data_IF_999199829272
#
_entry.id   IF_999199829272
#
_cell.length_a   1.000
_cell.length_b   1.000
_cell.length_c   1.000
_cell.angle_alpha   90.00
_cell.angle_beta   90.00
_cell.angle_gamma   90.00
#
_symmetry.space_group_name_H-M   'P 1'
#
loop_
_entity.id
_entity.type
_entity.pdbx_description
1 polymer ?
#
# COMPACT_ATOMS: atom_id res chain seq x y z
N UNK A 1 -3.19 -2.37 -14.26
CA UNK A 1 -2.44 -2.26 -12.76
C UNK A 1 -1.39 -1.70 -12.36
N UNK A 2 -1.89 -0.77 -11.26
CA UNK A 2 -0.61 0.39 -10.42
C UNK A 2 -0.58 -0.59 -9.07
N UNK A 3 0.79 -0.09 -8.48
CA UNK A 3 0.74 -0.39 -7.36
C UNK A 3 1.84 1.26 -6.54
N UNK A 4 1.69 0.47 -5.19
CA UNK A 4 2.33 1.91 -4.30
C UNK A 4 2.84 1.13 -2.75
N UNK A 5 3.88 1.32 -2.49
CA UNK A 5 4.39 1.10 -0.80
C UNK A 5 3.50 1.93 0.18
N UNK A 6 3.17 1.08 1.33
CA UNK A 6 2.68 1.48 2.49
C UNK A 6 2.94 1.00 3.43
N UNK A 7 4.11 1.90 4.67
CA UNK A 7 4.46 1.69 5.89
C UNK A 7 3.51 0.83 6.57
N UNK A 8 4.09 -0.29 7.60
CA UNK A 8 3.10 -0.46 8.59
C UNK A 8 2.96 0.49 9.25
N UNK A 9 0.99 0.43 9.71
CA UNK A 9 0.44 0.81 10.63
C UNK A 9 -0.09 2.05 9.78
N UNK A 10 0.19 2.42 8.72
CA UNK A 10 -0.65 3.02 7.88
C UNK A 10 -1.75 2.25 7.25
N UNK A 11 -2.76 3.30 6.74
CA UNK A 11 -4.03 2.69 6.05
C UNK A 11 -4.36 3.58 5.13
N UNK A 12 -5.03 3.44 3.79
CA UNK A 12 -5.86 3.96 2.91
C UNK A 12 -7.00 4.59 3.40
N UNK A 13 -6.54 6.10 2.78
CA UNK A 13 -7.80 6.72 2.91
C UNK A 13 -9.04 6.85 1.71
N UNK A 14 -8.96 8.29 1.49
CA UNK A 14 -9.67 8.60 0.05
C UNK A 14 -8.93 8.00 -1.38
N UNK A 15 -9.65 7.61 -2.27
CA UNK A 15 -8.90 7.57 -3.17
C UNK A 15 -9.40 8.24 -4.65
N UNK A 16 -8.86 8.48 -5.57
CA UNK A 16 -9.06 9.13 -7.11
C UNK A 16 -9.54 8.53 -8.19
N UNK A 17 -10.23 8.85 -8.55
CA UNK A 17 -10.16 7.68 -10.31
C UNK A 17 -9.56 9.39 -10.97
N UNK A 18 -10.00 9.11 -13.01
CA UNK A 18 -9.80 10.68 -13.45
C UNK A 18 -10.39 11.38 -13.27
N UNK A 19 -11.90 10.64 -13.03
CA UNK A 19 -13.19 11.61 -13.31
C UNK A 19 -13.46 12.02 -11.49
N UNK A 20 -12.67 12.45 -10.79
CA UNK A 20 -12.59 12.78 -9.48
C UNK A 20 -12.55 11.49 -8.29
N UNK A 21 -12.76 12.08 -7.28
CA UNK A 21 -12.95 11.00 -5.90
C UNK A 21 -13.78 9.89 -6.36
N UNK A 22 -13.02 8.87 -6.19
CA UNK A 22 -14.17 6.84 -6.17
C UNK A 22 -15.54 7.61 -4.93
N UNK A 23 -16.43 7.74 -6.10
CA UNK A 23 -17.76 7.41 -5.49
C UNK A 23 -18.23 6.57 -5.44
N UNK A 24 -18.91 5.33 -4.48
CA UNK A 24 -19.45 4.20 -4.58
C UNK A 24 -20.71 4.40 -5.34
N UNK A 25 -21.74 4.79 -5.49
CA UNK A 25 -22.53 5.20 -6.27
C UNK A 25 -22.45 5.53 -7.76
N UNK A 26 -21.15 5.91 -8.10
CA UNK A 26 -21.00 5.92 -9.62
C UNK A 26 -20.23 4.81 -9.84
N UNK A 27 -19.62 3.84 -9.36
CA UNK A 27 -18.92 3.00 -9.78
C UNK A 27 -19.52 2.15 -9.16
N UNK A 28 -20.39 1.68 -8.63
CA UNK A 28 -21.43 0.92 -7.74
C UNK A 28 -20.57 -0.34 -7.18
N UNK A 29 -18.87 -0.16 -6.62
CA UNK A 29 -18.11 -0.75 -5.89
C UNK A 29 -17.35 0.24 -5.00
N UNK A 30 -16.23 -0.64 -4.33
CA UNK A 30 -15.34 -0.12 -3.79
C UNK A 30 -14.12 -0.38 -4.48
N UNK A 31 -13.25 0.30 -4.50
CA UNK A 31 -12.33 0.33 -5.07
C UNK A 31 -11.39 -0.57 -5.23
N UNK A 32 -10.76 -1.75 -6.13
CA UNK A 32 -9.97 -2.26 -5.82
C UNK A 32 -8.44 -2.28 -5.40
N UNK A 33 -8.41 -2.82 -4.04
CA UNK A 33 -6.91 -2.71 -3.02
C UNK A 33 -6.45 -3.31 -2.82
N UNK A 34 -5.25 -4.07 -3.10
CA UNK A 34 -4.57 -5.44 -2.43
C UNK A 34 -3.91 -5.56 -1.95
N UNK A 35 -3.65 -5.74 -0.44
CA UNK A 35 -2.04 -6.12 -0.38
C UNK A 35 -1.16 -7.48 -0.28
N UNK A 36 -0.40 -6.97 -1.09
CA UNK A 36 0.47 -7.94 -1.42
C UNK A 36 1.35 -8.57 -0.53
N UNK A 37 2.08 -9.94 -0.65
CA UNK A 37 2.52 -10.48 0.56
C UNK A 37 4.07 -10.15 -0.04
N UNK A 38 4.28 -8.93 -0.16
CA UNK A 38 6.08 -8.53 -0.55
C UNK A 38 5.51 -7.62 0.07
N UNK A 39 6.96 -7.04 0.78
CA UNK A 39 7.85 -5.61 1.54
C UNK A 39 8.93 -5.46 1.15
N UNK A 40 9.40 -4.14 1.61
CA UNK A 40 10.46 -3.58 1.77
C UNK A 40 10.64 -3.05 3.02
N UNK A 41 12.37 -3.67 3.53
CA UNK A 41 12.63 -2.93 4.86
C UNK A 41 13.78 -1.97 4.47
N UNK A 42 13.44 -0.79 5.13
CA UNK A 42 14.26 0.23 4.95
C UNK A 42 14.30 0.93 6.66
N UNK A 43 15.86 0.93 6.91
CA UNK A 43 15.81 1.85 8.15
C UNK A 43 14.55 0.99 9.46
N UNK A 44 14.73 -0.01 9.78
CA UNK A 44 14.02 -0.73 10.32
C UNK A 44 12.06 -0.62 9.73
N UNK A 45 11.42 0.19 9.20
CA UNK A 45 10.42 0.35 8.59
C UNK A 45 9.95 -0.56 7.78
N UNK A 46 8.94 -1.49 7.69
CA UNK A 46 8.43 -2.40 6.99
C UNK A 46 7.15 -1.42 6.02
N UNK A 47 7.45 -1.74 5.05
CA UNK A 47 6.64 -0.97 3.52
C UNK A 47 6.29 -2.35 2.80
N UNK A 48 4.77 -2.61 3.17
CA UNK A 48 4.19 -3.40 2.13
C UNK A 48 3.46 -2.90 0.95
N UNK A 49 3.78 -3.79 -0.21
CA UNK A 49 3.14 -3.87 -1.73
C UNK A 49 1.85 -3.62 -1.54
N UNK A 50 1.32 -2.71 -2.13
CA UNK A 50 -0.47 -2.68 -2.31
C UNK A 50 -0.46 -2.70 -4.32
N UNK A 51 -1.45 -3.63 -4.37
CA UNK A 51 -1.89 -3.35 -6.02
C UNK A 51 -2.79 -2.85 -6.30
N UNK A 52 -3.24 -1.97 -7.23
CA UNK A 52 -4.54 -0.76 -7.40
C UNK A 52 -4.81 -1.00 -8.65
N UNK A 53 -6.25 -1.13 -9.08
CA UNK A 53 -6.80 -0.72 -10.38
C UNK A 53 -5.97 0.25 -10.95
N UNK A 54 -6.28 0.00 -12.50
CA UNK A 54 -5.96 0.90 -13.66
C UNK A 54 -6.82 2.24 -13.62
N UNK A 55 -8.03 2.56 -13.28
CA UNK A 55 -8.18 3.63 -12.69
C UNK A 55 -7.97 4.49 -11.68
N UNK A 56 -7.57 4.13 -10.83
CA UNK A 56 -7.00 4.48 -9.87
C UNK A 56 -5.94 5.96 -9.98
N UNK A 57 -6.04 6.82 -9.98
CA UNK A 57 -4.78 8.02 -10.01
C UNK A 57 -3.98 8.25 -9.17
N UNK A 58 -4.48 8.45 -7.71
CA UNK A 58 -4.10 8.87 -6.61
C UNK A 58 -4.58 7.99 -5.16
N UNK A 59 -3.91 7.80 -4.60
CA UNK A 59 -4.76 7.16 -3.06
C UNK A 59 -3.85 7.96 -1.96
N UNK A 60 -4.55 8.65 -1.22
CA UNK A 60 -4.84 9.37 -0.09
C UNK A 60 -4.38 7.98 1.04
N UNK A 61 -3.00 8.40 1.82
CA UNK A 61 -2.96 7.65 3.32
C UNK A 61 -2.69 8.09 4.19
N UNK A 62 -2.66 7.46 5.53
CA UNK A 62 -2.99 8.76 6.98
C UNK A 62 -2.57 7.00 7.90
N UNK A 63 -2.00 7.34 9.24
CA UNK A 63 -1.62 6.34 9.67
C UNK A 63 -2.67 5.77 10.78
N UNK A 64 -2.50 4.58 11.24
CA UNK A 64 -3.31 3.66 11.71
C UNK A 64 -3.50 4.51 12.95
N UNK A 65 -4.66 4.80 13.69
CA UNK A 65 -4.88 4.94 15.02
C UNK A 65 -4.73 3.78 16.43
N UNK A 66 -4.68 2.63 15.20
CA UNK A 66 -5.25 1.39 16.48
C UNK A 66 -4.08 0.86 16.51
N UNK A 67 -2.64 0.85 16.16
CA UNK A 67 -1.46 0.54 16.13
C UNK A 67 -1.01 1.36 17.45
N UNK A 68 -0.43 0.88 18.52
CA UNK A 68 0.95 1.29 19.30
C UNK A 68 2.06 2.06 18.80
N UNK A 69 2.30 2.52 18.22
CA UNK A 69 3.86 3.14 17.61
C UNK A 69 4.93 3.55 19.02
N UNK A 70 5.65 2.31 18.52
CA UNK A 70 6.97 2.69 19.65
C UNK A 70 7.44 4.41 19.64
N UNK A 71 6.92 5.24 18.38
CA UNK A 71 7.52 6.92 18.41
C UNK A 71 5.98 7.38 18.54
N UNK A 72 5.97 8.31 19.00
CA UNK A 72 4.73 8.92 19.47
C UNK A 72 3.93 9.71 18.32
N UNK A 73 3.03 10.11 18.08
CA UNK A 73 1.80 10.15 16.99
C UNK A 73 2.70 11.69 16.32
N UNK A 74 3.48 11.59 15.61
CA UNK A 74 4.17 12.84 14.62
C UNK A 74 2.46 13.35 14.04
N UNK A 75 2.01 14.26 14.64
CA UNK A 75 0.64 15.13 14.88
C UNK A 75 -0.70 14.09 13.64
N UNK A 76 -1.44 14.65 14.69
CA UNK A 76 -3.12 14.19 14.67
C UNK A 76 -2.95 15.10 13.07
N UNK A 77 -3.70 13.88 12.37
CA UNK A 77 -4.30 14.63 10.31
C UNK A 77 -3.15 14.66 9.69
N UNK A 78 -1.82 13.77 9.72
CA UNK A 78 -1.03 13.59 8.80
C UNK A 78 -1.57 13.11 7.59
N UNK A 79 -1.57 13.34 6.69
CA UNK A 79 -1.95 12.84 5.14
C UNK A 79 -1.34 12.91 4.39
N UNK A 80 -0.94 11.81 3.51
CA UNK A 80 -0.12 11.48 2.40
C UNK A 80 -0.52 11.04 1.36
N UNK A 81 -0.32 11.68 -0.09
CA UNK A 81 -0.69 11.26 -1.50
C UNK A 81 0.67 10.21 -1.86
N UNK A 82 0.40 8.83 -2.22
CA UNK A 82 0.80 7.66 -2.48
C UNK A 82 1.21 7.90 -3.94
N UNK A 83 2.47 8.73 -4.72
CA UNK A 83 2.86 8.12 -5.61
C UNK A 83 2.48 6.97 -6.41
N UNK A 84 1.69 6.65 -7.48
CA UNK A 84 1.30 5.22 -8.12
C UNK A 84 2.85 4.58 -8.69
N UNK A 85 2.90 3.30 -9.14
CA UNK A 85 4.05 3.03 -10.01
C UNK A 85 4.10 1.94 -10.81
N UNK A 86 4.58 1.67 -11.67
CA UNK A 86 4.05 0.52 -12.63
C UNK A 86 4.77 -0.70 -12.01
N UNK A 87 4.70 -2.02 -12.56
CA UNK A 87 5.12 -3.66 -12.20
C UNK A 87 6.94 -3.08 -12.79
N UNK A 88 7.00 -2.93 -13.64
CA UNK A 88 8.62 -2.57 -13.99
C UNK A 88 9.14 -1.77 -12.80
N UNK A 89 9.13 -0.32 -12.63
CA UNK A 89 9.22 0.35 -11.55
C UNK A 89 9.33 -0.41 -10.15
N UNK A 90 8.34 -1.03 -9.58
CA UNK A 90 8.63 -2.55 -8.36
C UNK A 90 9.35 -3.22 -8.89
N UNK A 91 9.87 -3.79 -9.54
CA UNK A 91 10.87 -4.94 -9.74
C UNK A 91 12.23 -4.00 -9.81
N UNK A 92 12.46 -2.79 -10.32
CA UNK A 92 13.36 -1.81 -9.98
C UNK A 92 14.00 -1.35 -8.38
N UNK A 93 12.48 -1.48 -7.90
CA UNK A 93 12.41 -0.80 -6.55
C UNK A 93 13.02 -2.20 -5.85
N UNK A 94 12.35 -3.34 -6.07
CA UNK A 94 12.80 -4.43 -4.87
C UNK A 94 13.90 -4.95 -5.17
N UNK A 95 14.59 -4.64 -6.72
CA UNK A 95 15.71 -4.90 -7.03
C UNK A 95 17.28 -3.77 -6.23
N UNK A 96 16.89 -2.91 -5.75
CA UNK A 96 17.67 -2.05 -4.94
C UNK A 96 17.61 -2.25 -3.84
N UNK A 97 16.51 -2.67 -2.99
CA UNK A 97 15.99 -2.39 -2.09
C UNK A 97 16.21 -3.74 -1.14
N UNK A 98 16.10 -3.81 0.37
CA UNK A 98 15.70 -5.25 1.37
C UNK A 98 14.57 -5.50 0.87
N UNK A 99 14.45 -6.61 0.28
CA UNK A 99 13.09 -6.84 -0.78
C UNK A 99 12.64 -7.78 0.17
N UNK A 100 11.58 -8.32 1.20
CA UNK A 100 11.57 -9.67 1.92
C UNK A 100 9.92 -9.74 1.00
N UNK A 101 9.48 -11.46 1.12
CA UNK A 101 8.30 -12.19 0.88
C UNK A 101 8.07 -12.60 2.19
N UNK A 102 6.29 -12.47 1.98
CA UNK A 102 5.87 -13.50 3.74
C UNK A 102 5.33 -14.60 2.85
N UNK A 103 5.38 -15.66 2.98
CA UNK A 103 5.14 -16.84 2.56
C UNK A 103 3.85 -17.29 4.03
N UNK A 104 2.83 -17.38 3.33
CA UNK A 104 1.57 -17.31 3.36
C UNK A 104 1.03 -19.13 3.37
N UNK A 105 1.54 -19.93 4.37
CA UNK A 105 1.81 -21.48 4.51
C UNK A 105 3.19 -22.40 3.62
N UNK A 106 3.89 -22.54 4.74
CA UNK A 106 4.86 -23.90 4.41
C UNK A 106 4.08 -24.88 4.30
N UNK A 107 3.25 -25.77 5.13
CA UNK A 107 2.86 -26.66 5.25
C UNK A 107 2.19 -26.99 3.58
N UNK A 108 1.99 -26.54 2.55
CA UNK A 108 1.68 -27.25 0.91
C UNK A 108 2.96 -26.87 0.33
N UNK A 109 4.15 -27.32 0.65
CA UNK A 109 5.43 -27.25 0.48
C UNK A 109 6.31 -28.48 0.19
N UNK A 110 5.56 -29.24 1.19
CA UNK A 110 6.05 -30.37 1.66
C UNK A 110 5.68 -31.29 1.37
N UNK A 111 6.01 -32.38 0.39
CA UNK A 111 5.48 -33.73 0.37
C UNK A 111 6.19 -34.56 0.32
#
# INVERSE_FOLDING_TARGET
MKYFFLSEGWNVGRVWAFDGLWQVTAWRRQPDIQRLNICLVEDSEVMWLYQVEDAIVTVEVQPSLSVPRETPPQNIGQVVLKRLISAEQVIERLGNGSAKCQLQNIHSVVK
#
